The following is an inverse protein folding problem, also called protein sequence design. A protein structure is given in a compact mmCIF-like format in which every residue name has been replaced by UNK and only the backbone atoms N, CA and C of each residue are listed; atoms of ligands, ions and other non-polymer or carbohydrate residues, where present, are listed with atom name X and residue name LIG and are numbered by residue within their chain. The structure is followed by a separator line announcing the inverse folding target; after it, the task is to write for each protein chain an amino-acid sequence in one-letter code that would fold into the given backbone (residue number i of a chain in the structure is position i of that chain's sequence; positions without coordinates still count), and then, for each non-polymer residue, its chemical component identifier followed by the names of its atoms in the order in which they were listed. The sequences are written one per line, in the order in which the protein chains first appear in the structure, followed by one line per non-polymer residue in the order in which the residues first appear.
data_IF_338232695698
#
_entry.id   IF_338232695698
#
_cell.length_a   1.000
_cell.length_b   1.000
_cell.length_c   1.000
_cell.angle_alpha   90.00
_cell.angle_beta   90.00
_cell.angle_gamma   90.00
#
_symmetry.space_group_name_H-M   'P 1'
#
loop_
_entity.id
_entity.type
_entity.pdbx_description
1 polymer ?
#
# COMPACT_ATOMS: atom_id res chain seq x y z
N UNK A 1 14.99 -10.55 5.16
CA UNK A 1 14.20 -10.17 6.45
C UNK A 1 13.00 -9.28 6.60
N UNK A 2 12.38 -10.46 6.32
CA UNK A 2 10.60 -9.79 6.30
C UNK A 2 9.98 -8.18 6.97
N UNK A 3 9.96 -7.58 6.44
CA UNK A 3 9.72 -5.93 7.08
C UNK A 3 7.78 -6.21 7.65
N UNK A 4 8.05 -6.57 8.84
CA UNK A 4 6.86 -6.04 9.58
C UNK A 4 6.18 -4.88 9.32
N UNK A 5 5.13 -4.94 8.58
CA UNK A 5 4.40 -3.74 8.53
C UNK A 5 3.51 -3.41 9.67
N UNK A 6 4.34 -2.41 10.67
CA UNK A 6 2.70 -2.14 11.55
C UNK A 6 1.90 -1.93 11.65
N UNK A 7 1.43 -1.70 10.38
CA UNK A 7 -0.29 -1.25 9.96
C UNK A 7 -1.70 -2.02 10.57
N UNK A 8 -1.31 -3.45 11.07
CA UNK A 8 -1.97 -4.06 11.11
C UNK A 8 -2.82 -3.74 12.63
N UNK A 9 -1.94 -3.48 13.72
CA UNK A 9 -2.65 -2.41 14.78
C UNK A 9 -3.03 -1.87 14.95
N UNK A 10 -3.34 -0.82 13.60
CA UNK A 10 -3.72 0.64 13.97
C UNK A 10 -5.12 0.43 13.25
N UNK A 11 -5.52 -0.61 12.33
CA UNK A 11 -7.04 -0.89 11.88
C UNK A 11 -7.93 -1.56 13.22
N UNK A 12 -7.69 -1.73 14.03
CA UNK A 12 -8.28 -2.57 15.41
C UNK A 12 -8.48 -1.24 16.51
N UNK A 13 -8.09 0.20 16.22
CA UNK A 13 -8.39 1.51 16.90
C UNK A 13 -9.59 2.14 16.38
N UNK A 14 -10.50 1.52 16.42
CA UNK A 14 -11.72 2.40 16.10
C UNK A 14 -12.52 3.26 16.96
N UNK A 15 -12.37 4.82 16.60
CA UNK A 15 -12.61 5.72 17.75
C UNK A 15 -14.20 5.41 18.07
N UNK A 16 -14.89 5.07 18.99
CA UNK A 16 -16.03 4.70 19.52
C UNK A 16 -16.77 6.40 19.38
N UNK A 17 -17.10 6.83 18.39
CA UNK A 17 -18.28 7.73 18.91
C UNK A 17 -19.75 7.34 19.18
N UNK A 18 -19.67 7.98 20.57
CA UNK A 18 -21.41 7.74 21.19
C UNK A 18 -21.57 8.94 20.85
N UNK A 19 -23.22 8.30 20.41
CA UNK A 19 -24.50 9.09 20.38
C UNK A 19 -24.93 8.98 21.46
N UNK A 20 -25.36 10.07 22.59
CA UNK A 20 -26.60 9.94 23.30
C UNK A 20 -27.83 10.06 23.34
N UNK A 21 -28.69 8.23 23.61
CA UNK A 21 -30.11 8.93 23.32
C UNK A 21 -30.33 7.10 22.85
N UNK A 22 -31.42 6.29 24.14
CA UNK A 22 -31.72 5.25 23.99
C UNK A 22 -31.78 4.29 22.61
N UNK A 23 -31.12 3.10 23.21
CA UNK A 23 -31.01 1.72 22.69
C UNK A 23 -30.70 0.84 23.59
N UNK A 24 -30.82 0.14 24.34
CA UNK A 24 -30.08 -1.33 25.60
C UNK A 24 -29.92 -2.32 25.04
N UNK A 25 -30.12 -2.53 23.46
CA UNK A 25 -30.08 -4.29 22.82
C UNK A 25 -28.58 -3.70 22.15
N UNK A 26 -28.77 -2.69 20.92
CA UNK A 26 -27.40 -2.32 20.18
C UNK A 26 -25.94 -2.30 20.75
N UNK A 27 -26.03 -2.11 22.25
CA UNK A 27 -24.62 -2.11 22.53
C UNK A 27 -24.44 -3.73 23.15
N UNK A 28 -24.94 -4.58 23.00
CA UNK A 28 -24.58 -6.19 23.05
C UNK A 28 -24.00 -6.85 22.08
N UNK A 29 -23.81 -6.63 20.89
CA UNK A 29 -23.30 -7.07 19.85
C UNK A 29 -21.97 -6.39 19.25
N UNK A 30 -22.05 -4.77 19.59
CA UNK A 30 -20.49 -3.91 19.98
C UNK A 30 -20.03 -5.01 21.13
N UNK A 31 -20.83 -5.05 22.50
CA UNK A 31 -19.47 -5.14 23.22
C UNK A 31 -19.39 -6.86 22.96
N UNK A 32 -19.55 -7.83 22.59
CA UNK A 32 -19.28 -9.00 21.93
C UNK A 32 -18.42 -8.58 21.20
N UNK A 33 -18.46 -8.52 19.97
CA UNK A 33 -17.58 -8.00 18.79
C UNK A 33 -16.11 -7.45 19.64
N UNK A 34 -16.11 -6.47 20.29
CA UNK A 34 -14.96 -6.13 21.05
C UNK A 34 -14.26 -6.80 21.77
N UNK A 35 -14.83 -7.62 22.81
CA UNK A 35 -14.35 -8.80 23.34
C UNK A 35 -13.52 -9.70 22.44
N UNK A 36 -14.27 -10.01 21.02
CA UNK A 36 -13.59 -11.31 20.67
C UNK A 36 -12.62 -10.67 19.55
N UNK A 37 -12.97 -9.58 19.22
CA UNK A 37 -11.33 -8.63 18.45
C UNK A 37 -10.50 -7.96 19.73
N UNK A 38 -10.75 -8.64 20.94
CA UNK A 38 -9.46 -8.43 22.11
C UNK A 38 -8.57 -9.88 22.16
N UNK A 39 -9.44 -10.95 22.02
CA UNK A 39 -8.57 -12.25 21.80
C UNK A 39 -7.83 -12.34 20.99
N UNK A 40 -8.47 -12.15 19.67
CA UNK A 40 -7.66 -12.51 18.30
C UNK A 40 -6.34 -11.12 18.10
N UNK A 41 -6.47 -9.70 19.04
CA UNK A 41 -5.30 -9.80 18.90
C UNK A 41 -4.24 -9.75 20.43
N UNK A 42 -4.95 -10.41 21.00
CA UNK A 42 -3.70 -10.83 22.18
C UNK A 42 -2.97 -12.12 21.45
N UNK A 43 -3.77 -13.25 20.58
CA UNK A 43 -2.94 -14.05 20.09
C UNK A 43 -2.25 -13.67 18.47
N UNK A 44 -2.83 -12.19 18.14
CA UNK A 44 -1.73 -12.01 17.04
C UNK A 44 -0.23 -11.17 17.71
N UNK A 45 -0.07 -10.59 18.71
CA UNK A 45 0.60 -10.21 19.37
C UNK A 45 1.69 -11.10 19.92
N UNK A 46 1.34 -12.80 20.45
CA UNK A 46 1.91 -14.02 20.67
C UNK A 46 2.43 -14.53 19.42
N UNK A 47 2.36 -13.84 18.73
CA UNK A 47 2.95 -14.57 16.86
C UNK A 47 2.01 -14.82 15.92
N UNK A 48 0.65 -15.88 16.81
CA UNK A 48 0.32 -16.39 16.40
C UNK A 48 -1.26 -15.89 15.11
N UNK A 49 -1.04 -16.23 13.54
CA UNK A 49 -1.33 -15.65 12.65
C UNK A 49 -1.85 -16.64 11.39
N UNK A 50 -2.19 -17.77 11.61
CA UNK A 50 -2.61 -18.77 10.90
C UNK A 50 -4.24 -18.43 11.17
N UNK A 51 -4.79 -19.01 10.40
CA UNK A 51 -6.55 -19.89 10.29
C UNK A 51 -6.32 -20.97 11.27
N UNK A 52 -5.22 -21.82 11.73
CA UNK A 52 -5.52 -22.82 12.39
C UNK A 52 -5.24 -22.73 14.03
N UNK A 53 -4.26 -21.28 13.98
CA UNK A 53 -4.35 -20.77 15.48
C UNK A 53 -5.30 -19.72 15.43
N UNK A 54 -6.08 -18.66 14.56
CA UNK A 54 -7.71 -18.46 15.33
C UNK A 54 -8.49 -19.08 15.17
N UNK A 55 -8.64 -20.66 14.86
CA UNK A 55 -10.06 -21.44 14.34
C UNK A 55 -10.45 -21.29 15.53
N UNK A 56 -10.31 -20.91 16.93
CA UNK A 56 -11.29 -21.19 18.22
C UNK A 56 -12.30 -19.41 17.71
N UNK A 57 -11.47 -18.69 17.68
CA UNK A 57 -12.10 -16.88 17.73
C UNK A 57 -13.09 -17.07 16.25
N UNK A 58 -12.40 -17.63 15.17
CA UNK A 58 -13.04 -17.75 13.79
C UNK A 58 -14.65 -18.09 13.72
N UNK A 59 -14.59 -19.31 15.04
CA UNK A 59 -16.03 -20.67 15.27
C UNK A 59 -16.76 -19.07 16.15
N UNK A 60 -15.97 -18.12 17.16
CA UNK A 60 -17.18 -17.50 17.55
C UNK A 60 -17.45 -16.07 17.01
N UNK A 61 -17.03 -15.84 15.98
CA UNK A 61 -17.59 -15.03 15.02
C UNK A 61 -18.93 -15.72 14.36
N UNK A 62 -18.74 -17.19 14.21
CA UNK A 62 -19.97 -17.39 13.89
C UNK A 62 -20.88 -17.63 14.68
N UNK A 63 -20.92 -18.39 16.26
CA UNK A 63 -21.15 -17.92 16.86
C UNK A 63 -22.25 -16.13 18.00
N UNK A 64 -21.30 -15.44 17.56
CA UNK A 64 -21.91 -14.08 17.39
C UNK A 64 -23.16 -14.07 16.27
N UNK A 65 -22.94 -14.13 14.95
CA UNK A 65 -23.64 -14.08 14.13
C UNK A 65 -25.06 -15.12 13.92
N UNK A 66 -24.37 -16.32 14.79
CA UNK A 66 -25.63 -17.27 14.96
C UNK A 66 -26.92 -16.50 16.35
N UNK A 67 -26.11 -15.73 17.17
CA UNK A 67 -26.75 -15.18 18.36
C UNK A 67 -27.71 -14.43 18.35
N UNK A 68 -27.05 -13.32 17.27
CA UNK A 68 -27.91 -12.32 16.45
C UNK A 68 -28.55 -12.55 15.26
N UNK A 69 -29.08 -13.65 15.02
CA UNK A 69 -29.44 -14.09 13.70
C UNK A 69 -31.01 -13.20 14.11
N UNK A 70 -31.16 -12.57 12.66
CA UNK A 70 -32.90 -11.70 12.11
C UNK A 70 -32.33 -10.40 12.48
N UNK A 71 -31.35 -9.60 13.81
CA UNK A 71 -30.92 -8.64 13.83
C UNK A 71 -30.11 -7.75 12.59
N UNK A 72 -30.71 -6.74 11.92
CA UNK A 72 -29.84 -6.35 11.11
C UNK A 72 -29.03 -5.26 11.27
N UNK A 73 -28.68 -5.08 12.04
CA UNK A 73 -28.26 -3.56 12.62
C UNK A 73 -26.67 -3.52 12.31
N UNK A 74 -26.13 -2.19 12.32
CA UNK A 74 -24.59 -1.88 11.79
C UNK A 74 -23.87 -2.67 12.71
N UNK A 75 -24.26 -2.56 14.16
CA UNK A 75 -23.33 -4.25 15.11
C UNK A 75 -23.32 -5.04 14.62
N UNK A 76 -23.94 -5.43 13.61
CA UNK A 76 -24.65 -7.16 13.79
C UNK A 76 -23.77 -7.48 12.15
N UNK A 77 -23.68 -6.19 11.91
CA UNK A 77 -22.96 -6.56 10.20
C UNK A 77 -21.47 -6.32 10.70
N UNK A 78 -21.19 -5.54 11.31
CA UNK A 78 -19.57 -4.93 11.58
C UNK A 78 -19.38 -6.52 12.05
N UNK A 79 -20.04 -7.65 13.09
CA UNK A 79 -19.22 -8.53 13.57
C UNK A 79 -19.30 -9.48 11.96
N UNK A 80 -19.56 -9.66 10.91
CA UNK A 80 -19.13 -10.15 9.41
C UNK A 80 -18.04 -8.89 9.19
N UNK A 81 -18.30 -8.21 9.25
CA UNK A 81 -16.79 -7.53 8.03
C UNK A 81 -15.94 -7.47 8.79
N UNK A 82 -15.77 -7.54 10.60
CA UNK A 82 -14.81 -7.83 11.16
C UNK A 82 -14.00 -9.32 10.46
N UNK A 83 -14.53 -9.75 10.33
CA UNK A 83 -14.56 -11.38 10.27
C UNK A 83 -13.74 -11.63 8.72
N UNK A 84 -14.58 -10.97 7.62
CA UNK A 84 -14.41 -10.71 6.45
C UNK A 84 -12.41 -10.20 6.21
N UNK A 85 -12.39 -8.97 7.21
CA UNK A 85 -11.51 -8.06 6.79
C UNK A 85 -10.07 -8.91 7.80
N UNK A 86 -10.57 -10.24 9.01
CA UNK A 86 -9.38 -10.89 9.33
C UNK A 86 -8.86 -11.45 8.18
N UNK A 87 -9.59 -12.28 7.23
CA UNK A 87 -9.67 -12.74 6.15
C UNK A 87 -8.56 -12.46 5.14
N UNK A 88 -8.22 -11.30 4.58
CA UNK A 88 -8.58 -10.57 3.59
C UNK A 88 -6.91 -9.42 4.39
N UNK A 89 -6.87 -9.62 5.49
CA UNK A 89 -5.61 -8.72 5.90
C UNK A 89 -4.81 -9.39 6.81
N UNK A 90 -5.05 -10.56 7.15
CA UNK A 90 -3.98 -11.12 8.62
C UNK A 90 -3.75 -12.68 7.87
N UNK A 91 -4.86 -13.48 7.35
CA UNK A 91 -5.05 -15.13 6.87
C UNK A 91 -4.42 -15.08 5.86
N UNK A 92 -4.47 -14.73 5.03
CA UNK A 92 -4.21 -14.46 3.35
C UNK A 92 -5.16 -15.24 2.67
N UNK A 93 -6.49 -15.69 3.11
CA UNK A 93 -7.60 -16.07 2.12
C UNK A 93 -8.58 -15.24 1.90
N UNK A 94 -7.84 -14.40 0.52
CA UNK A 94 -8.61 -13.25 -0.53
C UNK A 94 -9.78 -13.91 -0.48
N UNK A 95 -9.96 -15.39 -1.26
CA UNK A 95 -11.61 -15.96 -1.57
C UNK A 95 -12.39 -15.96 -0.29
N UNK A 96 -12.29 -16.28 0.76
CA UNK A 96 -13.08 -16.42 2.08
C UNK A 96 -13.66 -15.00 2.20
N UNK A 97 -12.09 -14.35 2.09
CA UNK A 97 -12.61 -12.69 2.48
C UNK A 97 -13.82 -12.14 1.87
N UNK A 98 -13.77 -11.94 0.19
CA UNK A 98 -14.33 -11.70 -0.65
C UNK A 98 -15.86 -12.71 -0.59
N UNK A 99 -15.96 -13.45 -0.24
CA UNK A 99 -17.33 -14.30 0.20
C UNK A 99 -18.15 -13.62 0.96
N UNK A 100 -17.35 -13.24 2.13
CA UNK A 100 -18.22 -12.79 3.46
C UNK A 100 -18.41 -10.97 3.64
N UNK A 101 -17.29 -10.37 2.47
CA UNK A 101 -18.12 -9.23 1.57
C UNK A 101 -19.53 -9.33 1.02
N UNK A 102 -19.05 -10.55 -0.16
CA UNK A 102 -20.49 -10.43 -0.97
C UNK A 102 -21.68 -10.89 -0.15
N UNK A 103 -21.58 -11.77 1.16
CA UNK A 103 -22.43 -12.18 1.86
C UNK A 103 -23.14 -10.62 2.83
N UNK A 104 -22.07 -10.46 2.98
CA UNK A 104 -22.65 -8.75 3.89
C UNK A 104 -23.52 -8.13 3.34
N UNK A 105 -23.14 -7.57 1.98
CA UNK A 105 -24.40 -7.23 1.03
C UNK A 105 -25.46 -7.62 0.74
N UNK A 106 -25.79 -9.13 1.28
CA UNK A 106 -26.96 -10.23 0.82
C UNK A 106 -27.86 -9.61 2.46
N UNK A 107 -26.89 -10.14 3.37
CA UNK A 107 -27.50 -10.07 4.53
C UNK A 107 -27.49 -9.23 5.32
N UNK A 108 -27.26 -8.20 5.24
CA UNK A 108 -27.10 -6.41 5.51
C UNK A 108 -27.41 -5.85 4.93
N UNK A 109 -28.40 -5.59 3.75
CA UNK A 109 -28.39 -4.66 2.53
C UNK A 109 -28.06 -2.83 2.82
N UNK A 110 -28.76 -2.45 3.96
CA UNK A 110 -29.14 -1.29 4.49
C UNK A 110 -28.27 -0.99 5.58
N UNK A 111 -27.07 -1.93 5.87
CA UNK A 111 -26.31 -1.56 7.20
C UNK A 111 -24.89 -0.64 6.36
N UNK A 112 -24.42 0.34 7.11
CA UNK A 112 -23.14 1.15 6.59
C UNK A 112 -21.63 0.15 6.36
N UNK A 113 -21.44 -1.10 7.01
CA UNK A 113 -20.69 -1.78 6.53
C UNK A 113 -21.16 -2.37 4.98
N UNK A 114 -22.26 -2.74 4.54
CA UNK A 114 -22.40 -3.15 3.90
C UNK A 114 -22.23 -2.08 2.41
N UNK A 115 -22.80 -0.89 2.68
CA UNK A 115 -22.95 0.05 2.10
C UNK A 115 -21.21 0.51 1.43
N UNK A 116 -20.39 -0.03 2.22
CA UNK A 116 -19.01 0.43 1.84
C UNK A 116 -18.21 -0.84 1.16
N UNK A 117 -19.09 -2.13 1.05
CA UNK A 117 -18.67 -3.07 0.77
C UNK A 117 -17.81 -3.53 -0.42
N UNK A 118 -18.41 -2.62 -1.67
CA UNK A 118 -18.22 -2.82 -2.96
C UNK A 118 -16.90 -1.82 -2.96
N UNK A 119 -16.37 -0.65 -2.24
CA UNK A 119 -15.09 0.00 -2.13
C UNK A 119 -14.50 -1.43 -1.55
N UNK A 120 -14.68 -1.94 -0.93
CA UNK A 120 -13.66 -2.82 -0.03
C UNK A 120 -13.34 -4.03 -1.26
N UNK A 121 -14.52 -4.66 -2.09
CA UNK A 121 -14.15 -5.41 -3.39
C UNK A 121 -13.20 -4.83 -4.29
N UNK A 122 -13.54 -3.39 -4.54
CA UNK A 122 -12.48 -2.77 -5.39
C UNK A 122 -11.48 -2.66 -4.99
N UNK A 123 -11.19 -2.53 -4.01
CA UNK A 123 -9.47 -2.33 -2.97
C UNK A 123 -8.89 -3.98 -3.42
N UNK A 124 -9.71 -5.16 -3.15
CA UNK A 124 -8.91 -6.09 -2.98
C UNK A 124 -8.59 -6.32 -4.63
N UNK A 125 -9.47 -6.40 -5.54
CA UNK A 125 -9.18 -6.52 -6.86
C UNK A 125 -8.37 -5.82 -6.77
N UNK A 126 -8.14 -4.44 -7.15
CA UNK A 126 -6.71 -3.50 -7.37
C UNK A 126 -5.64 -4.20 -6.65
N UNK A 127 -5.39 -4.41 -5.59
CA UNK A 127 -4.78 -5.07 -4.94
C UNK A 127 -3.94 -6.56 -5.35
N UNK A 128 -5.02 -6.83 -5.85
CA UNK A 128 -4.72 -8.64 -6.47
C UNK A 128 -4.03 -8.15 -7.88
N UNK A 129 -4.30 -7.30 -9.00
CA UNK A 129 -3.84 -6.57 -10.02
C UNK A 129 -2.55 -6.08 -9.55
N UNK A 130 -2.27 -5.22 -8.84
CA UNK A 130 -1.17 -4.78 -8.40
C UNK A 130 -0.16 -5.87 -7.88
N UNK A 131 -0.90 -6.55 -6.90
CA UNK A 131 0.29 -7.83 -6.94
C UNK A 131 1.25 -8.85 -8.09
N UNK A 132 0.40 -9.28 -9.05
CA UNK A 132 0.36 -9.75 -10.44
C UNK A 132 1.63 -8.84 -11.39
N UNK A 133 1.09 -7.44 -11.57
CA UNK A 133 1.87 -6.81 -12.05
C UNK A 133 3.30 -6.58 -11.07
N UNK A 134 3.35 -6.24 -9.98
CA UNK A 134 4.73 -6.79 -9.39
C UNK A 134 5.57 -7.64 -9.41
N UNK A 135 4.55 -8.86 -9.68
CA UNK A 135 5.66 -10.49 -9.58
C UNK A 135 6.29 -10.23 -11.00
N UNK A 136 5.74 -9.47 -12.04
CA UNK A 136 6.65 -9.69 -13.50
C UNK A 136 7.68 -8.54 -12.91
N UNK A 137 7.80 -7.59 -11.75
CA UNK A 137 9.11 -6.57 -12.05
C UNK A 137 10.11 -7.14 -10.94
N UNK A 138 10.53 -8.51 -11.07
CA UNK A 138 11.51 -9.15 -10.05
C UNK A 138 12.63 -8.54 -10.87
N UNK A 139 14.00 -8.44 -9.95
CA UNK A 139 15.31 -8.53 -10.18
C UNK A 139 15.67 -9.60 -11.16
N UNK A 140 16.89 -8.69 -12.12
CA UNK A 140 17.18 -9.54 -13.77
C UNK A 140 15.91 -9.74 -14.59
N UNK A 141 14.62 -8.72 -14.19
CA UNK A 141 13.79 -8.79 -15.58
C UNK A 141 13.78 -7.11 -15.81
N UNK A 142 13.29 -7.26 -17.11
CA UNK A 142 13.64 -5.51 -17.85
C UNK A 142 12.07 -4.80 -17.30
N UNK A 143 12.68 -3.85 -17.14
CA UNK A 143 11.38 -3.14 -16.72
C UNK A 143 10.57 -2.58 -17.09
N UNK A 144 9.48 -2.46 -17.61
CA UNK A 144 8.59 -2.21 -19.05
C UNK A 144 8.49 -0.44 -19.31
N UNK A 145 8.98 -0.33 -20.35
CA UNK A 145 9.07 1.38 -20.67
C UNK A 145 7.50 1.93 -20.92
N UNK A 146 7.74 3.82 -20.85
CA UNK A 146 6.50 4.56 -20.55
C UNK A 146 6.94 5.27 -21.46
N UNK A 147 5.74 6.08 -22.21
CA UNK A 147 6.25 7.68 -22.81
C UNK A 147 5.40 8.36 -22.57
N UNK A 148 5.98 9.21 -21.70
CA UNK A 148 5.28 10.85 -20.69
C UNK A 148 6.05 12.17 -21.09
N UNK A 149 5.62 12.57 -20.27
CA UNK A 149 6.21 14.26 -20.27
C UNK A 149 6.89 14.58 -19.04
N UNK A 150 7.51 15.25 -18.83
CA UNK A 150 7.78 15.81 -17.51
C UNK A 150 7.84 17.01 -17.23
N UNK A 151 7.71 17.49 -15.93
CA UNK A 151 7.25 18.88 -15.19
C UNK A 151 7.53 19.87 -16.16
N UNK A 152 8.52 19.93 -17.10
CA UNK A 152 8.66 20.83 -17.95
C UNK A 152 8.30 20.54 -19.82
N UNK A 153 7.49 19.71 -19.64
CA UNK A 153 6.95 18.97 -21.22
C UNK A 153 7.59 18.19 -21.72
N UNK A 154 8.80 17.92 -21.44
CA UNK A 154 9.86 17.21 -22.58
C UNK A 154 9.65 15.88 -22.38
N UNK A 155 9.79 14.99 -23.42
CA UNK A 155 9.54 13.65 -23.60
C UNK A 155 10.42 12.72 -22.66
N UNK A 156 9.51 11.71 -22.11
CA UNK A 156 9.98 11.19 -20.82
C UNK A 156 10.04 9.55 -20.97
N UNK A 157 10.70 9.19 -20.90
CA UNK A 157 11.23 7.67 -21.10
C UNK A 157 12.00 7.10 -20.75
N UNK A 158 12.17 5.34 -19.66
CA UNK A 158 13.33 5.31 -19.80
C UNK A 158 14.42 4.90 -20.37
N UNK A 159 13.99 4.35 -22.38
CA UNK A 159 14.64 4.59 -23.29
C UNK A 159 15.71 5.94 -23.24
N UNK A 160 15.55 6.68 -23.00
CA UNK A 160 16.10 8.36 -22.98
C UNK A 160 17.69 7.87 -22.29
N UNK A 161 17.38 7.07 -21.10
CA UNK A 161 18.70 6.66 -20.29
C UNK A 161 19.67 5.35 -20.78
N UNK A 162 19.23 5.09 -22.09
CA UNK A 162 20.04 3.81 -22.40
C UNK A 162 21.87 4.19 -21.98
N UNK A 163 22.10 3.54 -21.63
CA UNK A 163 23.22 3.03 -21.27
C UNK A 163 24.13 4.15 -19.78
N UNK A 164 22.67 4.49 -19.39
CA UNK A 164 22.59 5.04 -17.58
C UNK A 164 22.20 3.64 -16.93
N UNK A 165 22.44 3.82 -15.34
CA UNK A 165 21.85 3.52 -14.31
C UNK A 165 20.74 4.55 -13.91
N UNK A 166 19.49 3.99 -13.76
CA UNK A 166 18.39 5.07 -13.73
C UNK A 166 17.63 4.30 -12.28
N UNK A 167 17.56 5.64 -11.16
CA UNK A 167 16.84 5.02 -10.01
C UNK A 167 15.39 5.96 -10.66
N UNK A 168 13.97 4.68 -11.10
CA UNK A 168 12.81 5.21 -10.86
C UNK A 168 12.77 5.38 -9.39
N UNK A 169 11.82 6.48 -8.81
CA UNK A 169 12.02 6.63 -7.70
C UNK A 169 10.26 7.26 -7.19
N UNK A 170 9.16 6.28 -6.68
CA UNK A 170 8.07 7.09 -6.35
C UNK A 170 7.72 7.21 -5.20
N UNK A 171 7.31 8.70 -5.07
CA UNK A 171 7.33 9.47 -4.15
C UNK A 171 6.56 10.49 -4.02
N UNK A 172 5.93 11.43 -3.02
CA UNK A 172 5.19 12.27 -2.79
C UNK A 172 5.73 13.55 -1.55
N UNK A 173 5.70 14.77 -1.80
CA UNK A 173 5.69 15.68 -0.56
C UNK A 173 5.29 15.60 0.39
N UNK A 174 4.46 14.89 0.67
CA UNK A 174 3.44 14.63 1.79
C UNK A 174 4.18 13.39 2.55
N UNK A 175 4.59 12.55 1.76
CA UNK A 175 5.21 11.20 2.35
C UNK A 175 6.48 10.94 3.12
N UNK A 176 6.22 11.40 4.41
CA UNK A 176 6.98 11.36 5.35
C UNK A 176 8.54 10.51 5.31
N UNK A 177 8.08 9.33 5.22
CA UNK A 177 9.20 7.83 5.04
C UNK A 177 9.92 8.57 3.63
N UNK A 178 9.44 9.22 2.66
CA UNK A 178 9.97 9.57 1.41
C UNK A 178 11.03 11.01 1.65
N UNK A 179 10.57 11.61 2.44
CA UNK A 179 11.09 13.04 2.33
C UNK A 179 12.44 12.47 3.78
N UNK A 180 12.02 11.65 4.89
CA UNK A 180 13.38 11.32 5.20
C UNK A 180 14.38 10.55 4.54
N UNK A 181 13.86 9.83 3.43
CA UNK A 181 14.69 8.93 2.62
C UNK A 181 16.10 10.22 1.68
N UNK A 182 14.82 11.11 1.23
CA UNK A 182 15.59 12.26 0.53
C UNK A 182 17.23 12.86 0.39
N UNK A 183 17.99 13.03 2.04
CA UNK A 183 19.04 13.22 1.56
C UNK A 183 20.10 11.99 1.37
N UNK A 184 19.60 10.57 1.62
CA UNK A 184 20.51 9.42 0.93
C UNK A 184 20.38 10.07 -0.26
N UNK A 185 19.04 9.86 -1.17
CA UNK A 185 18.59 10.00 -2.45
C UNK A 185 19.84 10.76 -3.18
N UNK A 186 20.09 12.08 -2.26
CA UNK A 186 20.31 13.79 -3.09
C UNK A 186 22.17 13.33 -3.02
N UNK A 187 22.54 12.68 -1.60
CA UNK A 187 23.83 12.47 -1.67
C UNK A 187 23.98 11.33 -2.61
N UNK A 188 23.48 9.84 -3.16
CA UNK A 188 23.97 9.13 -4.10
C UNK A 188 23.79 9.94 -5.24
N UNK A 189 22.83 11.07 -5.24
CA UNK A 189 22.99 11.51 -6.55
C UNK A 189 23.76 12.27 -7.32
N UNK A 190 24.34 12.84 -6.06
CA UNK A 190 25.87 14.07 -6.45
C UNK A 190 26.70 13.02 -6.38
N UNK A 191 26.83 12.59 -5.99
CA UNK A 191 28.49 11.13 -6.23
C UNK A 191 27.99 10.83 -7.04
N UNK A 192 27.31 10.07 -7.63
CA UNK A 192 27.87 9.35 -8.84
C UNK A 192 26.42 9.56 -10.41
N UNK A 193 25.56 11.40 -10.03
CA UNK A 193 25.09 11.33 -11.28
C UNK A 193 26.40 11.82 -12.88
N UNK A 194 27.35 12.61 -12.18
CA UNK A 194 28.48 12.33 -13.54
C UNK A 194 29.59 11.02 -13.53
N UNK A 195 28.94 9.85 -13.47
CA UNK A 195 29.57 8.49 -13.79
C UNK A 195 28.00 8.26 -14.53
N UNK A 196 26.69 8.25 -14.45
CA UNK A 196 26.39 8.20 -15.57
C UNK A 196 25.13 7.28 -14.90
N UNK A 197 24.81 7.82 -13.03
CA UNK A 197 23.53 7.57 -12.59
C UNK A 197 22.85 9.05 -12.86
N UNK A 198 21.34 8.20 -13.04
CA UNK A 198 20.15 9.14 -13.50
C UNK A 198 18.98 8.74 -12.12
N UNK A 199 17.80 9.95 -11.64
CA UNK A 199 16.85 9.44 -11.20
C UNK A 199 15.58 10.35 -12.01
N UNK A 200 14.88 9.26 -11.95
CA UNK A 200 13.27 9.65 -12.66
C UNK A 200 12.32 10.06 -11.37
N UNK A 201 12.17 10.74 -11.28
CA UNK A 201 11.15 11.15 -9.85
C UNK A 201 9.78 11.13 -10.33
N UNK A 202 9.04 9.94 -9.71
CA UNK A 202 7.69 9.93 -9.98
C UNK A 202 6.92 10.39 -8.73
N UNK A 203 6.17 11.30 -9.01
CA UNK A 203 5.37 12.44 -7.89
C UNK A 203 4.05 11.85 -7.97
N UNK A 204 3.31 11.38 -7.00
CA UNK A 204 2.27 10.82 -6.24
C UNK A 204 1.46 12.30 -5.73
N UNK A 205 1.86 13.40 -6.00
CA UNK A 205 1.24 14.63 -5.69
C UNK A 205 -0.06 15.13 -6.59
N UNK A 206 -0.78 16.09 -5.90
CA UNK A 206 -1.81 16.55 -6.77
C UNK A 206 -1.73 17.90 -7.16
N UNK A 207 -0.87 18.41 -6.48
CA UNK A 207 -0.21 19.74 -6.57
C UNK A 207 0.86 20.18 -6.75
N UNK A 208 1.11 20.65 -8.45
CA UNK A 208 1.96 20.88 -8.64
C UNK A 208 2.90 21.91 -8.23
N UNK A 209 2.53 23.21 -7.94
CA UNK A 209 3.41 24.17 -7.11
C UNK A 209 3.93 23.68 -6.08
N UNK A 210 3.41 22.69 -5.09
CA UNK A 210 3.84 22.76 -3.88
C UNK A 210 4.96 21.03 -4.54
N UNK A 211 4.98 20.60 -5.16
CA UNK A 211 6.24 19.79 -5.83
C UNK A 211 7.28 20.54 -6.10
N UNK A 212 7.00 21.65 -7.49
CA UNK A 212 7.75 22.37 -7.98
C UNK A 212 8.69 23.29 -6.37
N UNK A 213 8.03 23.92 -5.57
CA UNK A 213 8.48 24.66 -5.01
C UNK A 213 9.71 23.35 -3.67
N UNK A 214 8.74 22.58 -2.91
CA UNK A 214 9.63 21.72 -2.56
C UNK A 214 10.84 20.64 -3.10
N UNK A 215 11.07 20.34 -4.71
CA UNK A 215 12.31 19.85 -5.22
C UNK A 215 13.51 21.04 -5.45
N UNK A 216 12.81 22.29 -6.14
CA UNK A 216 13.72 23.39 -5.31
C UNK A 216 14.06 23.93 -4.59
N UNK A 217 13.46 23.59 -3.19
CA UNK A 217 13.68 23.82 -1.69
C UNK A 217 14.92 22.66 -1.23
N UNK A 218 14.43 21.37 -1.74
CA UNK A 218 15.67 20.25 -1.67
C UNK A 218 16.46 20.33 -2.62
N UNK A 219 17.06 20.83 -3.45
CA UNK A 219 17.64 20.95 -4.43
C UNK A 219 17.36 19.79 -5.36
N UNK A 220 16.44 19.30 -5.45
CA UNK A 220 16.50 17.65 -6.69
C UNK A 220 16.32 18.05 -8.33
N UNK A 221 17.25 17.51 -8.49
CA UNK A 221 17.64 18.40 -9.92
C UNK A 221 17.28 17.77 -10.98
N UNK A 222 17.11 16.62 -10.69
CA UNK A 222 16.65 15.35 -11.58
C UNK A 222 15.43 15.27 -12.12
N UNK A 223 14.54 14.43 -12.93
CA UNK A 223 13.38 15.18 -14.16
C UNK A 223 12.20 14.69 -12.60
N UNK A 224 11.29 15.02 -13.25
CA UNK A 224 9.97 14.58 -12.63
C UNK A 224 8.60 14.32 -13.43
N UNK A 225 8.42 13.29 -13.18
CA UNK A 225 6.99 12.76 -13.43
C UNK A 225 5.84 13.24 -13.05
N UNK A 226 5.10 14.04 -13.42
CA UNK A 226 3.94 14.05 -12.24
C UNK A 226 2.46 14.35 -13.48
N UNK A 227 1.81 13.68 -12.73
CA UNK A 227 -0.18 14.08 -13.21
C UNK A 227 -1.39 14.84 -12.20
N UNK A 228 -1.04 15.08 -11.25
CA UNK A 228 -2.11 15.34 -10.53
C UNK A 228 -2.90 14.51 -9.94
N UNK A 229 -2.94 13.10 -9.79
CA UNK A 229 -3.83 11.84 -10.15
C UNK A 229 -3.68 11.39 -8.61
N UNK A 230 -2.68 11.49 -7.65
CA UNK A 230 -2.40 11.32 -6.72
C UNK A 230 -2.13 9.60 -6.60
N UNK A 231 -2.76 8.93 -6.36
CA UNK A 231 -2.62 7.14 -6.12
C UNK A 231 -3.30 6.38 -7.63
N UNK A 232 -3.83 7.64 -8.21
CA UNK A 232 -4.32 7.06 -10.11
C UNK A 232 -3.21 7.48 -10.69
N UNK A 233 -2.09 8.41 -10.31
CA UNK A 233 -1.02 8.59 -11.01
C UNK A 233 -0.72 6.88 -11.94
N UNK A 234 -0.72 7.43 -13.27
CA UNK A 234 -0.58 6.80 -14.54
C UNK A 234 0.80 5.48 -14.15
N UNK A 235 1.63 5.74 -13.88
CA UNK A 235 2.68 4.76 -14.04
C UNK A 235 2.82 4.27 -12.52
N UNK A 236 2.07 5.05 -11.20
CA UNK A 236 2.20 4.24 -9.84
C UNK A 236 0.76 2.86 -10.70
N UNK A 237 -0.29 3.20 -11.12
CA UNK A 237 -1.26 2.26 -11.61
C UNK A 237 -0.70 1.34 -12.60
N UNK A 238 -0.06 1.79 -13.35
CA UNK A 238 0.80 0.81 -14.47
C UNK A 238 1.76 -0.25 -13.69
N UNK A 239 2.39 0.03 -13.15
CA UNK A 239 3.67 -0.60 -12.44
C UNK A 239 3.11 -1.44 -10.82
N UNK A 240 1.96 -0.97 -10.52
CA UNK A 240 1.15 -1.86 -9.22
C UNK A 240 1.93 -1.36 -8.17
N UNK A 241 2.54 0.41 -8.16
CA UNK A 241 2.79 0.82 -6.78
C UNK A 241 1.36 1.51 -6.17
N UNK A 242 1.57 0.35 -4.73
CA UNK A 242 0.27 1.08 -4.19
C UNK A 242 0.62 1.27 -2.54
N UNK A 243 2.10 1.52 -2.43
CA UNK A 243 3.27 2.37 -1.05
C UNK A 243 3.75 2.58 -1.58
N UNK A 244 3.85 4.05 -0.80
CA UNK A 244 5.63 4.73 -1.07
C UNK A 244 5.84 5.35 0.19
N UNK A 245 7.55 5.56 -0.15
CA UNK A 245 8.64 5.15 -1.14
C UNK A 245 8.32 3.65 -1.82
N UNK A 246 8.91 3.75 -3.06
CA UNK A 246 8.72 2.52 -3.99
C UNK A 246 9.93 2.91 -5.31
N UNK A 247 10.60 2.19 -4.90
CA UNK A 247 11.71 2.11 -6.09
C UNK A 247 12.42 1.33 -6.50
N UNK A 248 12.73 1.37 -8.10
CA UNK A 248 13.46 0.52 -9.19
C UNK A 248 14.74 1.40 -9.79
N UNK A 249 16.44 0.21 -9.21
CA UNK A 249 17.12 0.44 -9.85
C UNK A 249 17.60 -0.58 -11.14
N UNK A 250 17.51 0.26 -12.11
CA UNK A 250 17.64 -0.15 -13.45
C UNK A 250 19.37 -0.13 -13.80
N UNK A 251 19.74 -0.97 -14.40
CA UNK A 251 21.19 -1.12 -15.15
C UNK A 251 21.23 -0.11 -16.90
N UNK A 252 22.03 -0.01 -17.46
CA UNK A 252 22.34 0.59 -18.67
C UNK A 252 21.26 0.01 -19.68
N UNK A 253 20.86 -1.33 -19.69
CA UNK A 253 19.96 -1.81 -20.49
C UNK A 253 18.65 -2.02 -19.97
N UNK A 254 18.36 -1.48 -18.82
CA UNK A 254 16.58 -1.01 -17.88
C UNK A 254 16.44 -2.46 -17.24
N UNK A 255 17.62 -3.35 -17.39
CA UNK A 255 17.28 -4.58 -16.18
C UNK A 255 17.17 -4.23 -15.07
N UNK A 256 15.84 -4.80 -14.03
CA UNK A 256 15.84 -4.34 -12.90
C UNK A 256 17.43 -5.06 -12.13
N UNK A 257 17.83 -3.97 -11.23
CA UNK A 257 18.77 -4.58 -10.42
C UNK A 257 18.79 -4.63 -8.99
N UNK A 258 17.47 -3.79 -8.04
CA UNK A 258 17.63 -3.91 -7.29
C UNK A 258 15.82 -2.71 -6.85
N UNK A 259 15.80 -3.70 -6.08
CA UNK A 259 14.37 -2.69 -5.76
C UNK A 259 13.74 -2.46 -4.33
N UNK A 260 13.29 -1.17 -3.86
CA UNK A 260 12.78 -0.52 -2.73
C UNK A 260 14.44 -0.57 -1.57
N UNK A 261 15.62 -0.15 -2.58
CA UNK A 261 16.65 0.58 -2.16
C UNK A 261 16.69 1.59 -0.90
N UNK A 262 17.46 1.50 -0.07
CA UNK A 262 17.24 2.86 1.06
C UNK A 262 18.87 2.31 1.78
N UNK A 263 18.94 4.11 1.96
CA UNK A 263 20.67 4.54 2.10
C UNK A 263 21.36 4.30 2.03
N UNK A 264 22.34 3.59 2.76
CA UNK A 264 23.48 2.59 2.85
C UNK A 264 23.54 1.65 1.32
N UNK A 265 22.52 0.60 1.64
CA UNK A 265 22.46 -0.34 0.57
C UNK A 265 21.74 0.51 -1.20
N UNK A 266 21.39 1.60 -0.92
CA UNK A 266 20.99 2.37 -2.28
C UNK A 266 22.36 2.84 -2.88
N UNK A 267 23.25 3.69 -1.83
CA UNK A 267 25.09 4.04 -2.17
C UNK A 267 25.60 2.81 -2.90
N UNK A 268 25.97 2.13 -2.03
CA UNK A 268 26.43 0.43 -2.66
C UNK A 268 26.33 -0.09 -4.10
N UNK A 269 24.71 0.10 -4.18
CA UNK A 269 24.05 -0.38 -5.56
C UNK A 269 24.32 0.17 -6.24
N UNK A 270 24.11 1.47 -6.09
CA UNK A 270 24.32 2.76 -7.60
C UNK A 270 25.94 2.27 -7.55
N UNK A 271 26.62 2.76 -6.67
CA UNK A 271 28.23 2.45 -6.64
C UNK A 271 28.88 0.90 -7.50
N UNK A 272 28.12 -0.06 -7.44
CA UNK A 272 28.30 -1.54 -7.72
C UNK A 272 27.81 -0.84 -9.44
N UNK A 273 26.60 -0.59 -9.85
CA UNK A 273 26.43 -0.96 -10.58
C UNK A 273 26.81 0.45 -11.98
N UNK A 274 27.41 1.56 -11.22
CA UNK A 274 28.61 3.01 -12.58
C UNK A 274 29.65 1.90 -12.54
N UNK A 275 30.30 1.30 -11.64
CA UNK A 275 31.25 0.62 -12.11
C UNK A 275 31.63 -0.38 -12.61
N UNK A 276 29.91 -1.15 -13.13
CA UNK A 276 30.46 -2.14 -14.34
C UNK A 276 29.77 -1.76 -15.62
N UNK A 277 30.00 -0.44 -15.77
CA UNK A 277 29.76 0.05 -17.31
C UNK A 277 30.90 -0.05 -18.53
#
# INVERSE_FOLDING_TARGET
MKIIVPAVVALLAFSLFTPCGVAADTNAAAADLKALVSKVNTKVQEGKKTEADLAPELKEFDALLAKYKGEKTDEVAQIQLMEAMLYLQLLDNTDKGVQLIKQLKTDFPDSKPAQNADRILDSVKQQAAAKKIQSGLAEGSKFPDFSEKDTAGKPLAIANYKGKVVLLDFWATWCGPCVHELPNVIKTYDAYHKQGFEIIGISLDKDQEKLTSFTKEKNMTWVQYFDGLGWQNKLAVKYGVNSIPATYLLDGQGTIIGKDLRGEDLDKAVAKAVAKK
#
